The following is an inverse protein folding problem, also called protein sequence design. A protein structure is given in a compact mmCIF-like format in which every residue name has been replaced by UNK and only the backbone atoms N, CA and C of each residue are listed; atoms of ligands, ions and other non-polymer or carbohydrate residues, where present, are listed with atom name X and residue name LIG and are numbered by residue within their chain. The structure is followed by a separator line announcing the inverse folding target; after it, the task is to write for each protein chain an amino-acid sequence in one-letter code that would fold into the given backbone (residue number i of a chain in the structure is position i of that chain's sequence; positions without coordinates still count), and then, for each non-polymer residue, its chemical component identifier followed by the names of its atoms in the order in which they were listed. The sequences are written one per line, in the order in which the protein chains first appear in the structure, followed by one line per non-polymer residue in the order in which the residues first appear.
data_IF_933436682001
#
_entry.id   IF_933436682001
#
_cell.length_a   1.000
_cell.length_b   1.000
_cell.length_c   1.000
_cell.angle_alpha   90.00
_cell.angle_beta   90.00
_cell.angle_gamma   90.00
#
_symmetry.space_group_name_H-M   'P 1'
#
loop_
_entity.id
_entity.type
_entity.pdbx_description
1 polymer ?
#
# COMPACT_ATOMS: atom_id res chain seq x y z
N UNK A 1 -64.34 -53.59 -59.81
CA UNK A 1 -64.89 -52.09 -60.81
C UNK A 1 -65.11 -51.13 -59.87
N UNK A 2 -63.82 -49.79 -60.10
CA UNK A 2 -63.90 -48.56 -59.60
C UNK A 2 -62.81 -47.36 -60.11
N UNK A 3 -62.88 -46.65 -60.82
CA UNK A 3 -62.00 -46.28 -61.47
C UNK A 3 -61.43 -44.82 -60.56
N UNK A 4 -59.43 -45.23 -61.25
CA UNK A 4 -59.12 -44.02 -60.78
C UNK A 4 -58.85 -42.63 -61.36
N UNK A 5 -59.24 -41.75 -59.90
CA UNK A 5 -59.12 -40.23 -61.06
C UNK A 5 -57.46 -39.42 -60.12
N UNK A 6 -57.69 -39.83 -61.59
CA UNK A 6 -55.83 -38.56 -61.53
C UNK A 6 -55.97 -37.22 -61.72
N UNK A 7 -55.05 -36.72 -60.81
CA UNK A 7 -55.11 -35.24 -59.93
C UNK A 7 -53.90 -34.97 -60.48
N UNK A 8 -54.04 -33.62 -61.11
CA UNK A 8 -52.65 -33.10 -61.92
C UNK A 8 -52.40 -32.19 -61.08
N UNK A 9 -51.20 -31.90 -60.34
CA UNK A 9 -49.90 -31.68 -59.98
C UNK A 9 -49.72 -29.98 -60.90
N UNK A 10 -49.84 -29.18 -60.60
CA UNK A 10 -49.66 -27.92 -61.04
C UNK A 10 -48.10 -27.13 -60.72
N UNK A 11 -47.63 -27.33 -60.79
CA UNK A 11 -46.20 -26.97 -60.74
C UNK A 11 -46.02 -25.14 -60.83
N UNK A 12 -46.65 -24.71 -59.64
CA UNK A 12 -45.55 -23.01 -59.82
C UNK A 12 -44.10 -23.02 -60.03
N UNK A 13 -43.46 -22.56 -60.77
CA UNK A 13 -42.49 -21.63 -60.94
C UNK A 13 -42.20 -20.40 -60.78
N UNK A 14 -41.46 -20.23 -59.34
CA UNK A 14 -41.21 -19.02 -59.06
C UNK A 14 -39.99 -18.80 -59.70
N UNK A 15 -40.28 -17.64 -59.96
CA UNK A 15 -39.04 -16.82 -60.80
C UNK A 15 -37.59 -16.15 -59.83
N UNK A 16 -36.72 -16.02 -59.90
CA UNK A 16 -35.98 -15.64 -59.25
C UNK A 16 -35.79 -14.43 -58.59
N UNK A 17 -36.84 -13.43 -59.60
CA UNK A 17 -37.07 -12.02 -59.26
C UNK A 17 -38.05 -11.90 -57.91
N UNK A 18 -39.01 -13.30 -57.72
CA UNK A 18 -39.89 -13.35 -56.48
C UNK A 18 -38.90 -13.34 -55.16
N UNK A 19 -37.93 -14.05 -55.12
CA UNK A 19 -36.35 -14.57 -53.79
C UNK A 19 -36.21 -13.38 -53.36
N UNK A 20 -36.33 -11.85 -54.36
CA UNK A 20 -35.11 -11.26 -53.57
C UNK A 20 -35.87 -10.23 -53.49
N UNK A 21 -37.17 -10.73 -53.43
CA UNK A 21 -37.89 -9.13 -52.30
C UNK A 21 -38.97 -9.83 -50.96
N UNK A 22 -38.54 -11.04 -50.82
CA UNK A 22 -38.62 -12.06 -48.97
C UNK A 22 -37.56 -11.74 -48.26
N UNK A 23 -35.94 -10.77 -48.47
CA UNK A 23 -35.46 -10.80 -47.58
C UNK A 23 -35.41 -9.11 -47.23
N UNK A 24 -36.37 -8.72 -47.33
CA UNK A 24 -35.92 -7.19 -46.51
C UNK A 24 -37.05 -7.48 -45.49
N UNK A 25 -37.18 -7.38 -44.14
CA UNK A 25 -37.33 -6.93 -43.18
C UNK A 25 -37.39 -7.47 -41.75
N UNK A 26 -36.45 -8.58 -41.90
CA UNK A 26 -35.92 -8.88 -39.91
C UNK A 26 -35.02 -7.74 -39.91
N UNK A 27 -35.22 -6.75 -38.96
CA UNK A 27 -34.84 -6.22 -38.42
C UNK A 27 -33.92 -6.60 -37.15
N UNK A 28 -32.62 -7.43 -37.64
CA UNK A 28 -32.28 -7.70 -36.48
C UNK A 28 -31.55 -6.59 -35.60
N UNK A 29 -32.68 -6.70 -34.59
CA UNK A 29 -32.53 -5.94 -33.27
C UNK A 29 -31.65 -6.39 -32.24
N UNK A 30 -30.07 -6.51 -32.96
CA UNK A 30 -29.00 -6.69 -32.04
C UNK A 30 -29.11 -6.86 -30.71
N UNK A 31 -29.80 -6.79 -29.59
CA UNK A 31 -29.15 -6.86 -28.10
C UNK A 31 -27.93 -7.14 -28.33
N UNK A 32 -27.51 -5.65 -28.31
CA UNK A 32 -25.90 -5.46 -28.25
C UNK A 32 -25.80 -6.10 -26.57
N UNK A 33 -25.51 -7.13 -26.24
CA UNK A 33 -25.27 -7.42 -24.73
C UNK A 33 -23.99 -6.84 -24.61
N UNK A 34 -23.67 -5.87 -23.73
CA UNK A 34 -22.77 -5.62 -23.20
C UNK A 34 -21.39 -6.80 -23.29
N UNK A 35 -20.62 -6.25 -24.29
CA UNK A 35 -19.11 -7.46 -24.00
C UNK A 35 -18.62 -7.15 -22.32
N UNK A 36 -18.91 -7.74 -21.74
CA UNK A 36 -17.99 -8.15 -20.35
C UNK A 36 -16.63 -8.22 -20.79
N UNK A 37 -15.91 -6.58 -20.83
CA UNK A 37 -14.79 -6.39 -21.42
C UNK A 37 -14.09 -7.74 -20.46
N UNK A 38 -13.11 -8.41 -21.04
CA UNK A 38 -12.59 -9.46 -19.79
C UNK A 38 -11.43 -8.67 -19.41
N UNK A 39 -11.53 -8.87 -18.06
CA UNK A 39 -11.07 -7.64 -16.77
C UNK A 39 -9.79 -8.23 -17.22
N UNK A 40 -8.63 -7.56 -16.85
CA UNK A 40 -7.02 -8.27 -16.83
C UNK A 40 -6.77 -8.52 -15.41
N UNK A 41 -6.07 -9.72 -15.02
CA UNK A 41 -6.16 -10.04 -13.81
C UNK A 41 -4.79 -9.13 -13.07
N UNK A 42 -4.44 -9.06 -12.61
CA UNK A 42 -3.48 -8.28 -11.70
C UNK A 42 -3.33 -8.74 -10.40
N UNK A 43 -1.69 -9.31 -10.06
CA UNK A 43 -1.67 -9.81 -8.97
C UNK A 43 -0.80 -8.39 -7.93
N UNK A 44 -0.91 -8.32 -6.17
CA UNK A 44 -0.92 -7.23 -6.00
C UNK A 44 -0.39 -7.66 -4.28
N UNK A 45 0.62 -6.72 -4.13
CA UNK A 45 1.20 -7.51 -2.74
C UNK A 45 0.96 -6.41 -1.52
N UNK A 46 0.51 -6.86 -0.50
CA UNK A 46 0.72 -5.71 0.80
C UNK A 46 1.68 -5.82 1.31
N UNK A 47 2.66 -4.91 2.11
CA UNK A 47 3.86 -5.37 3.16
C UNK A 47 3.67 -5.77 4.20
N UNK A 48 2.43 -6.08 4.58
CA UNK A 48 1.95 -6.80 5.43
C UNK A 48 0.44 -6.93 6.13
N UNK A 49 -0.30 -7.60 6.73
CA UNK A 49 -1.53 -7.60 6.73
C UNK A 49 -2.30 -6.95 6.74
N UNK A 50 -3.72 -7.16 6.07
CA UNK A 50 -4.64 -5.95 5.91
C UNK A 50 -4.57 -5.17 7.61
N UNK A 51 -4.43 -3.88 7.17
CA UNK A 51 -4.81 -3.12 8.21
C UNK A 51 -4.86 -1.61 8.15
N UNK A 52 -5.15 -0.71 8.88
CA UNK A 52 -5.05 0.70 9.16
C UNK A 52 -4.19 1.52 7.72
N UNK A 53 -3.09 1.69 7.88
CA UNK A 53 -2.36 1.91 6.58
C UNK A 53 -2.18 1.10 5.36
N UNK A 54 -2.83 0.12 5.10
CA UNK A 54 -3.04 -0.44 3.91
C UNK A 54 -3.91 -0.73 3.24
N UNK A 55 -5.34 -0.05 4.06
CA UNK A 55 -6.56 0.00 3.55
C UNK A 55 -7.17 1.10 2.48
N UNK A 56 -6.13 1.65 1.88
CA UNK A 56 -6.22 2.60 0.48
C UNK A 56 -6.63 1.57 -0.64
N UNK A 57 -5.48 0.09 -0.78
CA UNK A 57 -5.57 -0.89 -1.42
C UNK A 57 -7.09 -1.73 -1.73
N UNK A 58 -8.11 -1.55 -0.67
CA UNK A 58 -9.31 -2.21 -0.54
C UNK A 58 -10.44 -1.13 -0.78
N UNK A 59 -10.46 0.29 -0.82
CA UNK A 59 -10.69 1.01 -1.13
C UNK A 59 -10.56 0.92 -2.63
N UNK A 60 -9.67 1.21 -3.40
CA UNK A 60 -9.59 1.07 -4.81
C UNK A 60 -10.09 0.01 -5.49
N UNK A 61 -9.76 -1.06 -5.04
CA UNK A 61 -10.55 -2.41 -5.49
C UNK A 61 -12.36 -1.80 -5.40
N UNK A 62 -13.06 -1.61 -4.20
CA UNK A 62 -14.45 -1.31 -4.09
C UNK A 62 -14.86 -0.39 -4.19
N UNK A 63 -14.51 0.55 -4.76
CA UNK A 63 -14.53 2.03 -5.34
C UNK A 63 -14.60 1.58 -6.91
N UNK A 64 -13.55 0.79 -7.57
CA UNK A 64 -14.02 0.52 -8.81
C UNK A 64 -13.16 1.26 -9.55
N UNK A 65 -12.10 2.07 -8.70
CA UNK A 65 -10.82 2.67 -9.76
C UNK A 65 -10.15 2.44 -10.67
N UNK A 66 -9.67 0.61 -10.48
CA UNK A 66 -9.12 -0.04 -11.19
C UNK A 66 -10.04 -1.09 -12.14
N UNK A 67 -11.12 -1.48 -11.48
CA UNK A 67 -12.08 -2.13 -12.53
C UNK A 67 -12.28 -1.48 -13.26
N UNK A 68 -12.83 0.02 -13.64
CA UNK A 68 -13.43 1.09 -14.83
C UNK A 68 -12.32 1.04 -15.61
N UNK A 69 -11.17 0.97 -15.36
CA UNK A 69 -9.60 0.50 -16.20
C UNK A 69 -9.28 -0.85 -16.30
N UNK A 70 -10.35 -1.53 -16.70
CA UNK A 70 -11.04 -2.85 -16.89
C UNK A 70 -9.38 -4.03 -16.17
N UNK A 71 -9.60 -3.68 -15.19
CA UNK A 71 -8.47 -4.60 -14.07
C UNK A 71 -9.29 -4.98 -12.68
N UNK A 72 -8.95 -6.55 -12.69
CA UNK A 72 -9.13 -7.24 -11.62
C UNK A 72 -7.61 -7.52 -11.02
N UNK A 73 -7.62 -6.69 -9.76
CA UNK A 73 -6.59 -6.59 -8.88
C UNK A 73 -6.54 -7.53 -7.69
N UNK A 74 -6.05 -8.44 -7.32
CA UNK A 74 -5.82 -9.37 -6.14
C UNK A 74 -4.86 -9.16 -5.49
N UNK A 75 -5.46 -8.67 -4.26
CA UNK A 75 -4.86 -8.50 -2.97
C UNK A 75 -4.06 -9.41 -1.97
N UNK A 76 -2.88 -9.77 -2.56
CA UNK A 76 -2.41 -10.91 -0.97
C UNK A 76 -1.60 -9.87 -0.23
N UNK A 77 -1.81 -11.00 1.23
CA UNK A 77 -0.97 -10.33 2.38
C UNK A 77 0.63 -10.34 2.01
N UNK A 78 1.32 -9.47 2.84
CA UNK A 78 2.72 -9.36 2.53
C UNK A 78 3.55 -10.30 4.19
N UNK A 79 4.82 -10.33 4.48
CA UNK A 79 5.31 -10.46 5.22
C UNK A 79 6.47 -9.80 5.76
N UNK A 80 6.15 -8.56 6.06
CA UNK A 80 7.25 -7.12 5.92
C UNK A 80 7.45 -6.48 4.57
N UNK A 81 8.11 -5.25 4.62
CA UNK A 81 8.70 -4.42 3.45
C UNK A 81 9.51 -4.69 2.55
N UNK A 82 10.61 -5.41 3.69
CA UNK A 82 11.67 -5.93 2.47
C UNK A 82 11.41 -7.43 1.56
N UNK A 83 10.45 -8.17 2.07
CA UNK A 83 9.97 -9.47 1.85
C UNK A 83 9.09 -9.09 0.41
N UNK A 84 7.72 -7.73 0.81
CA UNK A 84 7.01 -7.31 -0.56
C UNK A 84 8.09 -7.24 -1.47
N UNK A 85 9.25 -6.29 -1.31
CA UNK A 85 10.34 -5.36 -2.83
C UNK A 85 10.64 -6.30 -2.53
N UNK A 86 11.31 -7.67 -2.52
CA UNK A 86 12.10 -9.00 -3.41
C UNK A 86 10.99 -9.23 -4.08
N UNK A 87 9.46 -9.47 -3.40
CA UNK A 87 8.73 -10.42 -4.22
C UNK A 87 8.37 -9.33 -5.84
N UNK A 88 8.21 -8.39 -5.81
CA UNK A 88 8.20 -7.15 -6.62
C UNK A 88 8.99 -7.38 -7.08
N UNK A 89 10.44 -6.96 -6.91
CA UNK A 89 11.22 -7.06 -8.11
C UNK A 89 11.95 -8.25 -8.59
N UNK A 90 11.53 -9.25 -8.24
CA UNK A 90 11.48 -10.54 -8.70
C UNK A 90 10.45 -11.54 -9.60
N UNK A 91 9.27 -10.27 -9.42
CA UNK A 91 8.07 -10.86 -10.82
C UNK A 91 6.97 -11.64 -9.98
N UNK A 92 7.27 -12.11 -8.46
CA UNK A 92 6.24 -12.96 -8.10
C UNK A 92 4.90 -11.92 -7.85
N UNK A 93 5.21 -11.12 -7.83
CA UNK A 93 4.02 -9.95 -8.03
C UNK A 93 3.51 -8.86 -8.87
N UNK A 94 3.51 -8.24 -9.76
CA UNK A 94 3.51 -7.43 -10.70
C UNK A 94 3.12 -6.31 -10.11
N UNK A 95 2.46 -5.89 -9.10
CA UNK A 95 2.65 -4.57 -8.00
C UNK A 95 2.19 -5.23 -7.04
N UNK A 96 2.74 -3.86 -6.02
CA UNK A 96 2.13 -4.08 -4.63
C UNK A 96 2.76 -2.77 -3.71
N UNK A 97 3.05 -2.30 -2.69
CA UNK A 97 3.19 -1.55 -1.41
C UNK A 97 4.19 -2.14 -0.60
N UNK A 98 5.20 -1.14 -0.64
CA UNK A 98 6.22 -1.36 0.84
C UNK A 98 6.78 -0.26 1.19
N UNK A 99 8.14 -0.46 2.20
CA UNK A 99 7.83 1.11 2.96
C UNK A 99 8.99 1.65 1.27
N UNK A 100 8.96 2.79 1.46
CA UNK A 100 9.94 3.47 0.32
C UNK A 100 11.54 3.02 0.49
N UNK A 101 12.17 2.75 1.63
CA UNK A 101 13.60 2.29 2.18
C UNK A 101 13.67 1.02 1.85
N UNK A 102 12.78 0.05 1.51
CA UNK A 102 12.72 -1.29 1.13
C UNK A 102 12.94 -1.27 -0.01
N UNK A 103 12.48 -0.65 -0.54
CA UNK A 103 12.53 -0.75 -2.75
C UNK A 103 14.08 0.01 -3.02
N UNK A 104 14.28 0.99 -2.23
CA UNK A 104 15.77 1.52 -2.41
C UNK A 104 16.77 0.64 -1.73
N UNK A 105 16.61 -0.36 -0.50
CA UNK A 105 17.58 -0.97 -0.49
C UNK A 105 17.44 -2.05 -1.57
N UNK A 106 16.44 -2.72 -1.83
CA UNK A 106 16.37 -3.51 -2.84
C UNK A 106 17.21 -3.17 -4.27
N UNK A 107 16.40 -1.93 -5.08
CA UNK A 107 17.30 -1.54 -6.16
C UNK A 107 19.10 -1.50 -5.89
N UNK A 108 19.10 -0.49 -4.71
CA UNK A 108 21.07 -0.76 -4.17
C UNK A 108 21.64 -2.42 -4.51
N UNK A 109 20.50 -3.34 -4.14
CA UNK A 109 21.37 -4.82 -4.51
C UNK A 109 21.11 -5.52 -5.81
N UNK A 110 20.18 -4.55 -6.18
CA UNK A 110 20.77 -4.95 -7.94
C UNK A 110 19.42 -5.42 -8.72
N UNK A 111 18.47 -5.39 -7.87
CA UNK A 111 17.00 -5.59 -8.47
C UNK A 111 16.38 -4.93 -9.02
N UNK A 112 15.80 -5.03 -10.04
CA UNK A 112 14.78 -3.90 -11.19
C UNK A 112 13.76 -3.63 -10.80
N UNK A 113 13.79 -3.16 -9.65
CA UNK A 113 12.09 -2.36 -8.70
C UNK A 113 12.16 -0.96 -8.89
N UNK A 114 11.31 -0.57 -9.52
CA UNK A 114 10.71 1.10 -9.51
C UNK A 114 9.56 1.40 -8.51
N UNK A 115 9.67 2.76 -7.94
CA UNK A 115 8.35 3.20 -7.49
C UNK A 115 7.92 4.43 -8.57
N UNK A 116 6.65 3.67 -8.46
CA UNK A 116 5.33 4.97 -9.21
C UNK A 116 3.96 5.46 -8.48
N UNK A 117 4.44 5.36 -6.84
CA UNK A 117 3.58 6.60 -6.29
C UNK A 117 4.22 6.66 -4.66
N UNK A 118 4.33 7.61 -4.43
CA UNK A 118 4.45 8.01 -3.35
C UNK A 118 3.16 8.10 -1.70
N UNK A 119 2.90 7.06 -0.78
CA UNK A 119 1.90 6.85 -0.46
C UNK A 119 2.19 7.09 1.14
N UNK A 120 2.78 7.65 1.40
CA UNK A 120 2.79 8.17 2.90
C UNK A 120 4.75 8.90 3.19
N UNK A 121 4.48 9.94 3.39
CA UNK A 121 6.33 10.54 3.49
C UNK A 121 6.67 10.69 4.71
N UNK A 122 5.84 9.93 6.06
CA UNK A 122 6.76 9.56 7.66
C UNK A 122 6.37 7.68 7.55
N UNK A 123 7.33 7.45 7.62
CA UNK A 123 7.13 5.93 8.17
C UNK A 123 6.94 5.29 9.47
N UNK A 124 6.96 6.76 10.30
CA UNK A 124 6.67 6.40 11.85
C UNK A 124 7.30 5.04 12.49
N UNK A 125 8.68 4.77 12.12
CA UNK A 125 9.28 4.08 12.26
C UNK A 125 10.45 4.36 13.64
N UNK A 126 10.21 3.29 14.41
CA UNK A 126 10.69 3.80 15.77
C UNK A 126 10.98 2.58 16.82
N UNK A 127 11.78 3.06 18.26
CA UNK A 127 11.74 2.32 19.59
C UNK A 127 10.03 2.58 20.14
N UNK A 128 9.10 1.30 20.59
CA UNK A 128 8.15 1.47 20.97
C UNK A 128 8.40 1.29 22.67
N UNK A 129 8.23 2.09 23.41
CA UNK A 129 8.26 0.80 25.09
C UNK A 129 6.33 1.57 25.38
N UNK A 130 6.41 1.11 26.60
CA UNK A 130 5.33 1.26 27.58
C UNK A 130 5.94 2.32 28.41
N UNK A 131 5.10 3.43 28.99
CA UNK A 131 5.49 4.43 30.51
C UNK A 131 5.91 3.96 31.30
N UNK A 132 5.93 2.44 31.90
CA UNK A 132 6.11 1.94 32.70
C UNK A 132 7.96 0.91 33.25
N UNK A 133 8.32 1.30 31.46
CA UNK A 133 9.71 0.08 31.80
C UNK A 133 10.75 1.08 31.61
N UNK A 134 10.53 2.17 32.04
CA UNK A 134 11.84 3.22 32.49
C UNK A 134 12.90 3.62 31.24
N UNK A 135 12.41 3.17 30.36
CA UNK A 135 12.70 3.57 28.73
C UNK A 135 11.90 5.15 28.30
N UNK A 136 12.44 6.25 28.24
CA UNK A 136 12.25 7.25 27.84
C UNK A 136 12.76 8.07 26.64
N UNK A 137 14.09 7.98 26.70
CA UNK A 137 15.16 8.29 25.62
C UNK A 137 16.15 6.67 25.18
N UNK A 138 16.55 6.98 24.01
CA UNK A 138 17.39 5.83 23.49
C UNK A 138 18.44 5.17 24.73
N UNK A 139 18.89 5.90 25.00
CA UNK A 139 20.12 5.47 25.88
C UNK A 139 19.58 4.67 27.06
N UNK A 140 18.71 5.09 27.66
CA UNK A 140 18.05 4.14 28.69
C UNK A 140 17.74 2.86 28.29
N UNK A 141 17.63 2.31 27.23
CA UNK A 141 17.61 1.00 26.90
C UNK A 141 19.19 0.61 27.14
N UNK A 142 20.24 0.73 27.21
CA UNK A 142 21.48 0.20 28.03
C UNK A 142 21.38 -0.28 29.19
N UNK A 143 22.14 -1.85 29.16
CA UNK A 143 21.84 -3.06 30.09
C UNK A 143 19.93 -3.58 30.18
N UNK A 144 18.84 -3.33 29.19
CA UNK A 144 17.97 -3.56 28.83
C UNK A 144 17.65 -4.67 27.66
N UNK A 145 16.40 -5.01 27.53
CA UNK A 145 15.98 -6.08 26.66
C UNK A 145 15.25 -5.35 25.39
N UNK A 146 15.86 -5.29 24.38
CA UNK A 146 15.05 -5.32 23.10
C UNK A 146 14.73 -6.04 22.20
N UNK A 147 13.51 -6.11 21.90
CA UNK A 147 13.10 -6.81 20.41
C UNK A 147 12.77 -6.72 19.08
N UNK A 148 13.42 -7.02 17.98
CA UNK A 148 13.16 -6.83 16.42
C UNK A 148 12.43 -7.58 15.71
N UNK A 149 12.52 -7.61 14.56
CA UNK A 149 12.23 -8.81 13.53
C UNK A 149 12.83 -8.42 12.22
N UNK A 150 13.91 -9.10 11.88
CA UNK A 150 15.05 -8.86 10.45
C UNK A 150 13.85 -8.63 9.27
N UNK A 151 12.72 -9.11 9.18
CA UNK A 151 11.96 -9.01 7.97
C UNK A 151 11.36 -7.31 8.18
N UNK A 152 11.08 -7.21 9.12
CA UNK A 152 10.55 -5.35 9.15
C UNK A 152 11.67 -4.31 8.83
N UNK A 153 10.80 -3.12 8.05
CA UNK A 153 11.75 -2.15 6.92
C UNK A 153 12.96 -1.44 8.03
N UNK A 154 12.25 -1.47 9.28
CA UNK A 154 12.84 -0.93 10.24
C UNK A 154 14.06 -1.21 10.92
N UNK A 155 14.35 -2.43 10.79
CA UNK A 155 15.34 -3.53 11.30
C UNK A 155 16.88 -3.16 10.80
N UNK A 156 16.88 -2.78 9.93
CA UNK A 156 18.16 -2.10 8.85
C UNK A 156 18.86 -1.12 9.67
N UNK A 157 17.75 -0.07 9.71
CA UNK A 157 18.06 1.09 10.18
C UNK A 157 18.37 1.04 11.63
N UNK A 158 18.25 0.30 12.90
CA UNK A 158 18.39 0.14 14.36
C UNK A 158 19.92 0.67 14.31
N UNK A 159 21.24 0.11 13.36
CA UNK A 159 22.56 0.46 14.22
C UNK A 159 22.68 2.18 13.43
N UNK A 160 21.74 2.70 12.90
CA UNK A 160 22.17 3.89 12.33
C UNK A 160 21.19 4.71 13.06
N UNK A 161 20.06 4.62 13.74
CA UNK A 161 19.76 5.09 15.39
C UNK A 161 20.28 5.22 16.12
N UNK A 162 20.65 4.05 16.38
CA UNK A 162 21.66 3.93 17.70
C UNK A 162 23.30 4.92 17.69
N UNK A 163 23.41 5.27 16.47
CA UNK A 163 24.55 5.38 16.45
C UNK A 163 24.07 7.39 16.51
N UNK A 164 22.68 7.38 15.90
CA UNK A 164 22.59 8.86 15.80
C UNK A 164 21.93 8.90 17.45
N UNK A 165 21.24 8.35 17.94
CA UNK A 165 20.88 8.41 19.32
C UNK A 165 21.46 8.85 20.66
N UNK A 166 23.40 7.91 20.04
CA UNK A 166 24.28 7.92 21.31
C UNK A 166 23.81 6.71 21.82
N UNK A 167 22.87 5.40 21.51
CA UNK A 167 22.83 4.52 22.07
C UNK A 167 23.97 3.14 21.60
N UNK A 168 24.49 2.88 22.78
CA UNK A 168 25.41 1.61 22.56
C UNK A 168 24.56 0.68 22.99
N UNK A 169 24.50 -0.24 21.35
CA UNK A 169 23.66 -1.12 21.36
C UNK A 169 24.69 -2.62 22.04
N UNK A 170 25.86 -2.46 21.78
CA UNK A 170 26.92 -3.80 22.74
C UNK A 170 25.78 -3.82 23.94
N UNK A 171 25.75 -2.90 24.82
CA UNK A 171 25.15 -2.94 26.15
C UNK A 171 23.58 -2.92 26.23
N UNK A 172 22.77 -3.53 25.05
CA UNK A 172 21.62 -3.59 24.80
C UNK A 172 21.47 -5.27 24.53
N UNK A 173 20.40 -6.08 25.13
CA UNK A 173 20.37 -7.60 25.10
C UNK A 173 19.17 -7.48 23.90
N UNK A 174 19.80 -7.73 22.45
CA UNK A 174 18.95 -7.44 21.42
C UNK A 174 18.44 -9.18 21.05
N UNK A 175 16.97 -9.34 20.84
CA UNK A 175 16.05 -10.32 20.75
C UNK A 175 15.77 -10.38 19.07
N UNK A 176 15.86 -11.52 18.45
CA UNK A 176 15.05 -11.24 17.12
C UNK A 176 14.14 -12.54 17.38
N UNK A 177 13.18 -11.90 16.95
CA UNK A 177 11.71 -12.64 16.99
C UNK A 177 10.86 -12.23 16.01
N UNK A 178 9.79 -13.36 15.87
CA UNK A 178 8.62 -13.17 15.38
C UNK A 178 7.77 -11.98 15.42
N UNK A 179 7.62 -11.28 14.85
CA UNK A 179 6.63 -10.06 14.89
C UNK A 179 5.73 -9.84 15.55
N UNK A 180 4.93 -11.43 15.85
CA UNK A 180 3.29 -11.52 16.71
C UNK A 180 3.62 -11.65 17.95
N UNK A 181 5.29 -12.52 18.24
CA UNK A 181 5.68 -12.47 19.76
C UNK A 181 6.25 -11.12 20.26
N UNK A 182 6.66 -10.69 19.59
CA UNK A 182 7.29 -8.96 19.69
C UNK A 182 6.68 -8.67 20.58
N UNK A 183 5.18 -8.19 20.41
CA UNK A 183 4.29 -7.14 20.61
C UNK A 183 3.83 -7.49 21.94
N UNK A 184 3.80 -9.04 22.16
CA UNK A 184 3.40 -9.90 23.50
C UNK A 184 4.72 -9.71 24.57
N UNK A 185 5.73 -9.57 24.26
CA UNK A 185 6.96 -9.50 24.86
C UNK A 185 6.92 -8.23 25.07
N UNK A 186 6.67 -7.18 25.06
CA UNK A 186 6.67 -5.69 25.25
C UNK A 186 5.59 -5.29 26.54
N UNK A 187 4.08 -6.26 25.84
CA UNK A 187 3.15 -5.99 27.05
C UNK A 187 2.93 -7.16 28.18
N UNK A 188 3.99 -8.25 28.14
CA UNK A 188 4.02 -9.12 29.31
C UNK A 188 5.83 -8.74 30.30
N UNK A 189 6.06 -7.66 29.75
CA UNK A 189 7.63 -7.15 30.05
C UNK A 189 8.74 -8.30 30.25
N UNK A 190 8.66 -8.50 29.30
CA UNK A 190 10.03 -9.47 29.17
C UNK A 190 10.77 -8.70 28.19
N UNK A 191 10.61 -7.77 27.97
CA UNK A 191 11.52 -6.86 27.11
C UNK A 191 11.01 -5.24 27.34
N UNK A 192 12.18 -4.43 27.21
CA UNK A 192 11.78 -3.31 27.74
C UNK A 192 11.54 -2.40 26.90
N UNK A 193 11.60 -2.38 25.21
CA UNK A 193 11.31 -2.44 24.26
C UNK A 193 10.99 -2.97 23.11
N UNK A 194 10.62 -2.52 21.88
CA UNK A 194 10.47 -3.28 20.40
C UNK A 194 10.75 -2.16 19.49
N UNK A 195 11.23 -2.64 18.45
CA UNK A 195 11.31 -2.06 16.93
C UNK A 195 9.98 -2.08 16.82
N UNK A 196 9.39 -1.20 15.30
CA UNK A 196 8.41 -1.29 14.33
C UNK A 196 8.06 -0.16 13.93
N UNK A 197 6.82 0.01 12.71
CA UNK A 197 5.84 0.84 12.65
C UNK A 197 5.04 1.03 13.79
N UNK A 198 5.26 2.50 14.40
CA UNK A 198 4.61 2.65 15.22
C UNK A 198 2.84 2.71 14.87
N UNK A 199 2.02 3.12 13.12
CA UNK A 199 0.78 2.90 12.83
C UNK A 199 -0.04 1.64 12.96
N UNK A 200 1.06 0.62 12.86
CA UNK A 200 0.83 -0.91 13.15
C UNK A 200 0.78 -1.54 14.24
N UNK A 201 1.33 -0.99 15.63
CA UNK A 201 1.62 -1.46 16.79
C UNK A 201 0.96 -0.92 17.57
N UNK A 202 1.05 0.38 17.63
CA UNK A 202 0.25 1.79 18.59
C UNK A 202 -0.92 1.22 18.86
N UNK A 203 -1.94 1.65 17.92
CA UNK A 203 -3.17 1.11 18.06
C UNK A 203 -3.50 -0.01 18.94
N UNK A 204 -3.26 -0.83 18.50
CA UNK A 204 -3.44 -2.11 19.25
C UNK A 204 -3.17 -1.97 20.87
N UNK A 205 -2.38 -1.49 21.31
CA UNK A 205 -1.85 -0.96 22.83
C UNK A 205 -2.89 -0.07 23.62
N UNK A 206 -3.21 0.90 22.71
CA UNK A 206 -4.12 2.10 22.97
C UNK A 206 -5.55 1.14 23.44
N UNK A 207 -6.13 0.77 22.22
CA UNK A 207 -7.11 0.07 22.73
C UNK A 207 -7.39 -1.36 23.23
N UNK A 208 -5.90 -1.83 24.07
CA UNK A 208 -6.28 -2.05 25.08
C UNK A 208 -5.72 -1.66 26.23
N UNK A 209 -5.81 -0.58 26.49
CA UNK A 209 -5.68 0.56 27.72
C UNK A 209 -4.18 0.61 28.37
N UNK A 210 -3.07 0.13 27.41
CA UNK A 210 -1.60 0.65 27.41
C UNK A 210 -1.14 1.75 26.88
N UNK A 211 -0.36 2.22 27.55
CA UNK A 211 -0.01 3.73 27.15
C UNK A 211 1.38 3.73 26.66
N UNK A 212 1.60 3.65 25.22
CA UNK A 212 2.99 3.26 24.66
C UNK A 212 3.35 4.62 24.51
N UNK A 213 4.68 4.62 24.33
CA UNK A 213 5.86 5.91 23.85
C UNK A 213 6.26 5.37 22.32
N UNK A 214 6.44 6.24 21.55
CA UNK A 214 6.85 6.35 20.66
C UNK A 214 8.34 7.00 20.23
N UNK A 215 9.61 6.30 20.44
CA UNK A 215 10.87 6.91 19.47
C UNK A 215 11.05 6.90 18.55
N UNK A 216 10.55 8.08 17.68
CA UNK A 216 10.67 8.16 16.52
C UNK A 216 12.00 7.93 15.91
N UNK A 217 12.31 7.30 14.72
CA UNK A 217 13.87 7.41 14.27
C UNK A 217 14.16 9.05 13.28
N UNK A 218 12.92 9.03 12.75
CA UNK A 218 12.76 10.67 11.93
C UNK A 218 13.32 11.69 12.82
N UNK A 219 13.21 11.59 14.40
CA UNK A 219 13.34 12.85 15.51
C UNK A 219 14.83 12.89 15.65
N UNK A 220 15.76 11.47 15.16
CA UNK A 220 17.40 11.20 15.31
C UNK A 220 17.47 11.61 14.12
N UNK A 221 17.01 12.53 12.86
CA UNK A 221 17.50 12.33 11.86
C UNK A 221 17.24 11.45 10.66
N UNK A 222 16.75 10.64 10.90
CA UNK A 222 16.59 9.35 10.04
C UNK A 222 15.07 9.32 9.30
N UNK A 223 14.82 10.48 8.14
CA UNK A 223 13.62 10.54 7.83
C UNK A 223 13.17 9.72 7.00
N UNK A 224 12.67 8.78 7.08
CA UNK A 224 12.41 7.28 7.12
C UNK A 224 11.25 7.60 6.39
N UNK A 225 10.60 7.29 4.49
CA UNK A 225 9.06 7.30 4.11
C UNK A 225 8.63 5.59 3.98
N UNK A 226 7.23 5.98 4.21
CA UNK A 226 6.32 4.55 4.74
C UNK A 226 5.90 4.07 3.52
N UNK A 227 5.11 3.78 3.63
CA UNK A 227 4.42 2.89 2.20
C UNK A 227 4.35 3.71 0.47
N UNK A 228 5.04 2.88 -0.40
CA UNK A 228 5.20 3.61 -1.48
C UNK A 228 4.53 2.34 -2.82
N UNK A 229 4.31 2.31 -3.44
CA UNK A 229 3.57 1.94 -4.57
C UNK A 229 4.94 1.36 -5.31
N UNK A 230 5.24 0.30 -6.02
CA UNK A 230 6.24 -0.35 -6.28
C UNK A 230 5.68 -1.37 -7.79
N UNK A 231 6.54 -1.11 -8.35
CA UNK A 231 6.83 -2.12 -9.79
C UNK A 231 7.91 -2.71 -10.66
N UNK A 232 7.72 -3.96 -11.36
CA UNK A 232 9.37 -3.59 -11.94
C UNK A 232 9.69 -2.82 -12.91
N UNK A 233 10.93 -2.45 -13.03
CA UNK A 233 11.33 -1.45 -14.12
C UNK A 233 11.18 -2.03 -15.76
N UNK A 234 10.94 -3.16 -16.23
CA UNK A 234 10.29 -3.91 -17.09
C UNK A 234 9.22 -3.43 -17.30
N UNK A 235 8.37 -3.77 -16.27
CA UNK A 235 6.80 -3.87 -16.57
C UNK A 235 6.58 -1.99 -16.70
N UNK A 236 7.04 -1.42 -16.28
CA UNK A 236 6.75 -0.29 -16.24
C UNK A 236 7.48 0.59 -17.79
N UNK A 237 8.44 0.19 -18.16
CA UNK A 237 8.84 -0.08 -19.66
C UNK A 237 7.97 0.07 -20.52
N UNK A 238 7.76 -1.45 -20.13
CA UNK A 238 6.68 -2.31 -21.56
C UNK A 238 5.23 -1.68 -21.22
N UNK A 239 4.26 -1.68 -19.96
CA UNK A 239 3.09 -1.34 -19.89
C UNK A 239 3.10 -0.20 -19.17
N UNK A 240 3.63 1.00 -19.31
CA UNK A 240 3.17 2.48 -18.64
C UNK A 240 1.97 3.04 -18.59
N UNK A 241 0.73 2.40 -19.59
CA UNK A 241 -0.04 2.95 -19.11
C UNK A 241 -1.30 1.97 -18.28
N UNK A 242 -0.70 0.66 -18.19
CA UNK A 242 -1.34 -0.28 -16.92
C UNK A 242 -0.21 -0.06 -15.34
N UNK A 243 0.47 0.61 -15.43
CA UNK A 243 1.34 1.18 -14.33
C UNK A 243 0.52 2.69 -14.28
N UNK A 244 0.75 2.90 -14.97
CA UNK A 244 -1.05 4.80 -14.68
C UNK A 244 -1.97 4.29 -14.30
N UNK A 245 -2.51 3.43 -14.58
CA UNK A 245 -4.00 3.15 -14.26
C UNK A 245 -3.66 2.75 -13.25
N UNK A 246 -3.03 2.00 -12.44
CA UNK A 246 -2.62 1.00 -10.82
C UNK A 246 -2.34 2.54 -10.13
N UNK A 247 -1.29 3.15 -10.56
CA UNK A 247 -0.87 3.91 -9.95
C UNK A 247 -2.09 5.35 -9.45
N UNK A 248 -2.90 5.68 -10.84
CA UNK A 248 -4.17 6.35 -10.51
C UNK A 248 -5.19 5.82 -9.71
N UNK A 249 -5.46 4.69 -9.58
CA UNK A 249 -6.57 4.00 -8.83
C UNK A 249 -6.09 3.74 -7.50
N UNK A 250 -5.06 3.72 -6.92
CA UNK A 250 -4.99 4.63 -5.55
C UNK A 250 -4.48 5.48 -5.25
N UNK A 251 -4.11 6.43 -5.92
CA UNK A 251 -4.01 8.08 -5.57
C UNK A 251 -5.36 8.49 -5.41
N UNK A 252 -6.45 7.98 -6.19
CA UNK A 252 -7.82 8.39 -5.78
C UNK A 252 -8.45 7.94 -4.69
N UNK A 253 -8.13 6.48 -3.97
CA UNK A 253 -7.88 5.67 -3.05
C UNK A 253 -7.70 6.65 -1.62
N UNK A 254 -6.34 7.26 -2.17
CA UNK A 254 -5.85 7.81 -1.13
C UNK A 254 -6.52 8.79 -0.77
N UNK A 255 -7.29 10.28 -1.94
CA UNK A 255 -7.82 10.98 -1.43
C UNK A 255 -8.81 10.94 -1.43
N UNK A 256 -9.83 9.64 -1.29
CA UNK A 256 -11.36 9.13 -0.52
C UNK A 256 -10.34 8.99 0.88
N UNK A 257 -9.77 8.73 1.17
CA UNK A 257 -9.16 8.15 2.65
C UNK A 257 -8.81 9.08 3.17
N UNK A 258 -8.44 10.12 2.59
CA UNK A 258 -7.63 11.45 3.49
C UNK A 258 -9.29 12.19 3.74
N UNK A 259 -10.38 12.04 2.77
CA UNK A 259 -11.75 12.87 2.74
C UNK A 259 -13.24 11.95 3.85
N UNK A 260 -13.10 10.74 3.73
CA UNK A 260 -13.65 9.99 4.10
C UNK A 260 -13.05 8.94 4.75
N UNK A 261 -13.06 9.03 5.92
CA UNK A 261 -11.98 7.97 7.02
C UNK A 261 -13.26 6.88 6.82
N UNK A 262 -14.42 7.35 8.06
CA UNK A 262 -15.10 6.37 8.39
C UNK A 262 -15.75 5.41 7.62
N UNK A 263 -16.33 6.01 6.11
CA UNK A 263 -16.53 5.45 5.01
C UNK A 263 -15.83 4.05 4.52
N UNK A 264 -13.91 4.39 4.53
CA UNK A 264 -13.42 3.98 3.90
C UNK A 264 -12.77 2.69 5.13
N UNK A 265 -13.20 3.23 6.72
CA UNK A 265 -13.34 2.12 7.52
C UNK A 265 -14.43 0.80 6.89
N UNK A 266 -15.52 1.38 6.85
CA UNK A 266 -16.42 0.19 6.44
C UNK A 266 -16.45 -0.24 5.64
N UNK A 267 -15.92 0.27 4.52
CA UNK A 267 -15.06 -0.50 3.16
C UNK A 267 -14.27 -2.07 3.33
N UNK A 268 -13.61 -1.22 4.28
CA UNK A 268 -12.40 -1.64 4.79
C UNK A 268 -13.20 -3.66 5.43
N UNK A 269 -13.62 -3.01 6.74
CA UNK A 269 -14.32 -4.01 7.43
C UNK A 269 -15.10 -5.25 6.25
N UNK A 270 -15.82 -4.46 5.46
CA UNK A 270 -16.88 -5.50 4.56
C UNK A 270 -15.87 -6.24 3.57
N UNK A 271 -14.35 -5.94 3.26
CA UNK A 271 -13.63 -6.55 2.51
C UNK A 271 -13.01 -7.76 3.45
N UNK A 272 -13.06 -7.62 4.59
CA UNK A 272 -11.71 -8.19 6.17
C UNK A 272 -12.49 -8.40 6.47
N UNK A 273 -13.62 -9.36 6.54
CA UNK A 273 -14.93 -9.36 7.99
C UNK A 273 -13.81 -9.88 8.85
N UNK A 274 -12.92 -10.64 8.89
CA UNK A 274 -12.23 -10.94 10.18
C UNK A 274 -11.69 -10.26 10.95
N UNK A 275 -11.17 -8.78 9.93
CA UNK A 275 -10.32 -8.43 11.34
C UNK A 275 -11.79 -7.29 11.87
N UNK A 276 -12.78 -7.39 11.70
CA UNK A 276 -13.73 -6.80 12.61
C UNK A 276 -13.92 -7.38 14.03
N UNK A 277 -13.61 -9.17 14.41
CA UNK A 277 -13.94 -9.78 15.04
C UNK A 277 -13.00 -8.97 16.41
N UNK A 278 -11.99 -8.50 15.79
CA UNK A 278 -10.73 -8.16 17.37
C UNK A 278 -11.47 -6.94 17.87
N UNK A 279 -11.18 -7.09 19.37
CA UNK A 279 -11.70 -6.36 20.46
C UNK A 279 -11.48 -5.00 19.95
N UNK A 280 -12.40 -3.98 19.68
CA UNK A 280 -12.04 -2.62 19.68
C UNK A 280 -11.64 -2.42 18.17
N UNK A 281 -11.78 -3.34 17.49
CA UNK A 281 -11.33 -3.46 15.75
C UNK A 281 -11.33 -2.09 14.99
N UNK A 282 -12.73 -1.39 15.35
CA UNK A 282 -13.18 -0.17 14.50
C UNK A 282 -11.98 1.21 15.11
N UNK A 283 -12.13 1.61 16.60
CA UNK A 283 -10.79 2.29 16.93
C UNK A 283 -9.54 2.07 16.69
N UNK A 284 -9.14 0.62 16.66
CA UNK A 284 -7.71 0.12 16.41
C UNK A 284 -7.34 0.41 14.75
N UNK A 285 -8.03 0.41 13.79
CA UNK A 285 -8.11 0.53 12.31
C UNK A 285 -7.82 2.26 12.20
N UNK A 286 -8.95 2.96 12.91
CA UNK A 286 -9.55 4.57 12.81
C UNK A 286 -8.38 4.72 13.28
N UNK A 287 -7.36 4.45 14.21
CA UNK A 287 -6.14 5.25 14.83
C UNK A 287 -5.29 4.85 13.64
N UNK A 288 -4.97 3.55 13.35
CA UNK A 288 -3.92 3.13 12.16
C UNK A 288 -4.29 3.86 11.24
N UNK A 289 -5.34 4.29 10.59
CA UNK A 289 -5.82 4.84 9.19
C UNK A 289 -5.19 6.42 9.57
N UNK A 290 -5.66 7.02 10.75
CA UNK A 290 -5.64 8.13 11.13
C UNK A 290 -3.80 8.60 10.77
N UNK A 291 -2.82 7.92 11.58
CA UNK A 291 -1.52 7.97 11.35
C UNK A 291 -1.12 8.13 9.55
N UNK A 292 -1.83 6.87 8.85
CA UNK A 292 -1.68 7.13 7.74
C UNK A 292 -2.08 8.41 6.70
N UNK A 293 -3.15 8.97 7.05
CA UNK A 293 -3.22 10.16 7.01
C UNK A 293 -2.91 11.09 7.34
N UNK A 294 -1.95 11.19 8.49
CA UNK A 294 -1.31 12.86 9.31
C UNK A 294 0.05 12.23 8.07
N UNK A 295 0.40 10.81 7.87
CA UNK A 295 1.63 10.86 7.39
C UNK A 295 2.08 11.21 5.69
N UNK A 296 0.74 10.78 5.09
CA UNK A 296 0.44 11.71 3.37
C UNK A 296 0.44 12.73 3.25
N UNK A 297 0.18 14.27 4.55
CA UNK A 297 0.24 15.25 4.27
C UNK A 297 1.50 15.59 4.33
N UNK A 298 1.85 16.67 2.69
CA UNK A 298 3.34 16.48 2.69
C UNK A 298 3.52 17.84 1.52
N UNK A 299 4.18 19.11 1.57
CA UNK A 299 4.23 20.16 0.96
C UNK A 299 4.20 19.58 -0.56
N UNK A 300 5.27 18.63 -1.03
CA UNK A 300 5.00 17.60 -2.34
C UNK A 300 3.93 17.30 -3.05
N UNK A 301 2.74 16.38 -1.91
CA UNK A 301 1.98 15.96 -2.36
C UNK A 301 0.52 17.29 -2.61
N UNK A 302 0.87 18.26 -1.83
CA UNK A 302 -0.33 19.77 -1.31
C UNK A 302 0.45 20.44 -3.75
N UNK A 303 1.61 20.52 -3.80
CA UNK A 303 1.95 21.40 -5.03
C UNK A 303 1.49 20.47 -5.74
N UNK A 304 2.13 19.18 -6.32
CA UNK A 304 2.64 18.12 -7.27
C UNK A 304 1.56 16.97 -7.19
N UNK A 305 0.10 17.35 -6.53
CA UNK A 305 -0.40 16.21 -6.46
C UNK A 305 -0.28 15.08 -5.36
N UNK A 306 -1.28 13.83 -5.11
CA UNK A 306 -0.73 12.73 -4.59
C UNK A 306 0.06 11.86 -5.26
N UNK A 307 0.56 11.05 -4.64
CA UNK A 307 1.70 10.14 -5.33
C UNK A 307 3.04 10.97 -5.56
N UNK A 308 3.01 11.97 -5.39
CA UNK A 308 4.54 12.60 -5.43
C UNK A 308 5.69 12.16 -4.54
N UNK A 309 6.65 11.84 -5.45
CA UNK A 309 7.72 11.61 -4.81
C UNK A 309 9.08 12.61 -5.32
N UNK A 310 8.98 13.37 -3.94
CA UNK A 310 10.41 14.94 -3.65
C UNK A 310 11.74 14.12 -3.91
N UNK A 311 12.62 14.68 -5.07
CA UNK A 311 13.64 14.23 -5.54
C UNK A 311 14.43 14.43 -3.97
N UNK A 312 14.87 15.49 -3.46
CA UNK A 312 15.25 15.85 -2.65
C UNK A 312 15.67 14.85 -1.48
N UNK A 313 14.68 14.61 -0.86
CA UNK A 313 14.19 13.54 0.11
C UNK A 313 14.74 12.00 0.53
N UNK A 314 14.19 11.75 -1.10
CA UNK A 314 14.69 10.68 -1.88
C UNK A 314 16.62 10.34 -1.68
N UNK A 315 17.15 11.54 -2.13
CA UNK A 315 18.38 11.53 -2.10
C UNK A 315 18.32 11.05 -0.82
N UNK A 316 18.20 12.32 0.33
CA UNK A 316 18.50 11.43 1.86
C UNK A 316 18.97 10.09 1.87
N UNK A 317 17.29 9.71 1.59
CA UNK A 317 16.81 8.55 1.95
C UNK A 317 18.23 7.06 1.19
N UNK A 318 18.40 7.55 0.06
CA UNK A 318 19.32 6.79 -0.55
C UNK A 318 20.89 7.00 0.42
N UNK A 319 20.97 7.99 0.89
CA UNK A 319 22.29 8.19 1.51
C UNK A 319 22.27 7.90 2.79
N UNK A 320 21.42 7.42 3.32
CA UNK A 320 20.82 6.54 4.58
C UNK A 320 21.16 5.06 3.81
N UNK A 321 20.50 4.85 3.15
CA UNK A 321 20.47 3.30 2.90
C UNK A 321 21.99 2.83 2.65
N UNK A 322 22.80 3.51 1.39
CA UNK A 322 23.91 3.20 1.00
C UNK A 322 24.84 3.18 2.09
N UNK A 323 25.03 4.04 3.13
CA UNK A 323 25.67 4.39 4.81
C UNK A 323 25.31 2.99 5.62
N UNK A 324 24.23 2.85 5.43
CA UNK A 324 23.71 1.96 6.95
C UNK A 324 23.23 0.75 6.47
N UNK A 325 23.00 0.47 5.41
CA UNK A 325 21.65 -0.88 4.73
C UNK A 325 22.74 -1.79 3.48
N UNK A 326 23.12 -0.89 3.03
CA UNK A 326 23.43 -1.25 1.59
C UNK A 326 24.79 -0.75 1.11
N UNK A 327 25.63 -0.50 1.92
CA UNK A 327 26.89 -0.14 1.77
C UNK A 327 27.83 -0.56 0.70
N UNK A 328 28.10 -1.62 0.53
CA UNK A 328 28.89 -2.58 -0.49
C UNK A 328 27.78 -2.83 -1.84
N UNK A 329 26.32 -1.75 -2.01
CA UNK A 329 25.71 -1.91 -3.12
C UNK A 329 25.75 -0.62 -3.93
N UNK A 330 25.24 -0.80 -5.31
CA UNK A 330 25.33 0.04 -6.45
C UNK A 330 24.76 1.57 -5.48
N UNK A 331 24.31 2.19 -5.61
CA UNK A 331 23.88 3.78 -5.15
C UNK A 331 22.97 3.65 -6.56
N UNK A 332 21.92 3.61 -6.27
CA UNK A 332 20.83 3.96 -7.36
C UNK A 332 20.39 5.28 -6.98
N UNK A 333 19.98 5.76 -8.76
CA UNK A 333 19.64 7.26 -9.11
C UNK A 333 18.16 6.93 -8.85
N UNK A 334 17.99 8.57 -8.68
CA UNK A 334 16.48 9.02 -8.50
C UNK A 334 15.50 8.22 -9.64
N UNK A 335 15.91 8.51 -10.93
CA UNK A 335 15.16 8.73 -12.22
C UNK A 335 15.18 7.24 -12.16
N UNK A 336 16.27 6.32 -12.21
CA UNK A 336 15.68 4.80 -12.38
C UNK A 336 14.98 3.72 -11.09
N UNK A 337 14.78 4.67 -10.11
CA UNK A 337 13.93 3.53 -9.45
C UNK A 337 12.94 4.68 -8.57
N UNK A 338 12.64 6.09 -8.94
CA UNK A 338 11.34 6.58 -9.02
C UNK A 338 10.73 7.20 -10.03
N UNK A 339 9.72 6.93 -10.58
CA UNK A 339 8.88 7.77 -11.20
C UNK A 339 7.49 8.27 -11.06
N UNK A 340 7.57 9.80 -11.29
CA UNK A 340 6.82 10.50 -10.59
C UNK A 340 5.55 11.01 -12.13
N UNK A 341 6.04 10.24 -13.13
CA UNK A 341 4.97 10.41 -14.13
C UNK A 341 3.56 10.31 -14.13
N UNK A 342 3.07 9.73 -12.92
CA UNK A 342 1.81 9.24 -12.70
C UNK A 342 1.42 10.00 -11.48
N UNK A 343 2.38 11.12 -10.96
CA UNK A 343 1.75 11.87 -10.00
C UNK A 343 0.97 13.49 -10.52
N UNK A 344 0.33 13.99 -10.32
CA UNK A 344 -0.38 15.40 -10.32
C UNK A 344 -1.67 14.93 -10.96
N UNK A 345 -2.41 13.86 -11.21
CA UNK A 345 -3.41 13.47 -11.81
C UNK A 345 -4.46 13.96 -10.76
N UNK A 346 -4.28 13.26 -9.51
CA UNK A 346 -4.99 13.62 -8.12
C UNK A 346 -4.93 14.58 -7.19
N UNK A 347 -5.85 15.57 -6.96
CA UNK A 347 -5.23 16.51 -5.64
C UNK A 347 -6.17 16.92 -5.16
N UNK A 348 -5.95 17.43 -3.86
CA UNK A 348 -7.03 17.91 -2.66
C UNK A 348 -6.73 19.70 -2.72
N UNK A 349 -7.51 20.17 -2.82
CA UNK A 349 -7.72 21.70 -2.22
C UNK A 349 -6.70 22.48 -0.81
N UNK A 350 -5.99 23.04 -0.64
CA UNK A 350 -5.81 23.69 -0.08
C UNK A 350 -6.94 23.61 1.82
N UNK A 351 -8.19 23.81 1.37
CA UNK A 351 -9.42 23.61 2.42
C UNK A 351 -9.39 22.14 2.80
N UNK A 352 -9.64 21.36 1.98
CA UNK A 352 -9.31 19.80 1.89
C UNK A 352 -8.04 19.72 3.37
N UNK A 353 -6.80 19.85 2.51
CA UNK A 353 -5.67 19.75 3.20
C UNK A 353 -5.91 20.40 4.95
N UNK A 354 -6.00 21.44 5.00
CA UNK A 354 -6.20 21.78 6.15
C UNK A 354 -7.22 21.39 7.06
N UNK A 355 -8.63 20.72 6.43
CA UNK A 355 -9.54 19.90 7.36
C UNK A 355 -9.09 18.81 7.66
N UNK A 356 -8.27 18.29 6.64
CA UNK A 356 -7.57 17.00 7.15
C UNK A 356 -6.48 16.41 8.02
N UNK A 357 -6.19 17.89 8.22
CA UNK A 357 -4.83 17.95 9.44
C UNK A 357 -5.93 18.34 10.76
N UNK A 358 -6.90 19.18 10.64
CA UNK A 358 -7.50 19.52 11.95
C UNK A 358 -8.45 18.41 12.18
N UNK A 359 -8.71 17.28 11.76
CA UNK A 359 -9.57 15.93 12.09
C UNK A 359 -8.35 15.46 12.32
N UNK A 360 -6.92 15.74 12.48
CA UNK A 360 -5.79 14.52 12.93
C UNK A 360 -5.25 14.91 14.08
N UNK A 361 -5.83 15.25 16.00
CA UNK A 361 -5.26 16.28 16.51
C UNK A 361 -5.03 15.07 17.63
N UNK A 362 -5.48 14.24 17.59
CA UNK A 362 -5.33 12.60 18.39
C UNK A 362 -3.87 12.08 17.86
N UNK A 363 -3.53 11.78 16.53
CA UNK A 363 -2.23 12.08 15.82
C UNK A 363 -1.30 12.48 16.68
N UNK A 364 -1.47 13.57 16.38
CA UNK A 364 -0.72 14.51 16.20
C UNK A 364 -0.25 14.83 18.03
N UNK A 365 -1.11 14.98 19.12
CA UNK A 365 -0.76 14.48 20.38
C UNK A 365 0.09 13.38 20.85
N UNK A 366 -0.47 11.93 19.82
CA UNK A 366 0.50 10.71 19.98
C UNK A 366 2.30 10.81 19.84
N UNK A 367 2.36 11.97 18.97
CA UNK A 367 3.93 12.31 17.49
C UNK A 367 4.58 13.29 18.60
N UNK A 368 3.85 14.16 19.53
CA UNK A 368 4.86 15.58 20.18
C UNK A 368 5.13 14.74 21.45
#
# INVERSE_FOLDING_TARGET
MAKAGTVAASRLRLTRRAMLRAIGGIAITGIARPAVALQRDISFTLPWIPEGPNLITFVAKANGYWSKAGLNVDIAKGSGSVGAAQAIGNGQFQFGLSAATAGLQQAALGLPIVQISCCSYDAFMGMITMGDTGVIEPKDLEGKKFATTTKSGEFPFIPAFAQKAGLDLSKVEILQVDPNVRQRLLIEKQVSAISGFAPSIVPGYIVNGFSPRIIRFSKFGLPLYGNALFTQQALLEREAELCGAIAYGLNEAMKFVLLQPEESLAIFFKANPEMELAKGAHELNKLALDFFRYSSIHEGAKKHGIGYAPPDDYNVMTDLVMKYVAPDGKRPDFDGTVSNKFAGAVHLTDTDWSNVKLSLSNVTKLLT
#
